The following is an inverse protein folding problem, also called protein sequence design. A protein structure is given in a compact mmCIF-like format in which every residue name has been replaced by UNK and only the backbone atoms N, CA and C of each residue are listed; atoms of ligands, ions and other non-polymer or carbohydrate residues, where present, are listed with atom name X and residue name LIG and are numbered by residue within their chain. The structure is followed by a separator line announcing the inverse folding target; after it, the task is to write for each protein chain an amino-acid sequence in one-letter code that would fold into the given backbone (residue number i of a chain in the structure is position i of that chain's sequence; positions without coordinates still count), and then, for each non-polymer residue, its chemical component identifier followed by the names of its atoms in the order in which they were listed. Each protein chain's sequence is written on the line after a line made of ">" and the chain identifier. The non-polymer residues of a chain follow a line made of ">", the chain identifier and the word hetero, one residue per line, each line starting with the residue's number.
data_IF_699094139121
#
_entry.id   IF_699094139121
#
_cell.length_a   1.000
_cell.length_b   1.000
_cell.length_c   1.000
_cell.angle_alpha   90.00
_cell.angle_beta   90.00
_cell.angle_gamma   90.00
#
_symmetry.space_group_name_H-M   'P 1'
#
loop_
_entity.id
_entity.type
_entity.pdbx_description
1 polymer ?
#
# COMPACT_ATOMS: atom_id res chain seq x y z
N UNK A 1 -48.35 14.34 33.93
CA UNK A 1 -47.31 13.59 33.59
C UNK A 1 -46.57 13.48 32.70
N UNK A 2 -46.26 14.19 31.26
CA UNK A 2 -46.08 13.65 30.06
C UNK A 2 -44.57 12.91 30.04
N UNK A 3 -44.65 12.25 29.66
CA UNK A 3 -43.56 10.91 29.19
C UNK A 3 -42.79 11.49 27.74
N UNK A 4 -41.27 12.15 27.87
CA UNK A 4 -40.87 12.73 26.48
C UNK A 4 -39.84 11.12 26.08
N UNK A 5 -40.17 10.67 24.78
CA UNK A 5 -39.56 9.95 24.69
C UNK A 5 -38.58 10.13 23.79
N UNK A 6 -37.07 10.58 23.98
CA UNK A 6 -36.01 10.82 23.38
C UNK A 6 -35.94 9.59 22.23
N UNK A 7 -35.90 9.86 21.27
CA UNK A 7 -35.76 9.23 19.70
C UNK A 7 -34.11 9.48 19.78
N UNK A 8 -33.73 8.15 19.56
CA UNK A 8 -31.84 8.24 19.38
C UNK A 8 -31.52 8.18 18.09
N UNK A 9 -31.71 8.84 17.16
CA UNK A 9 -31.16 8.71 15.90
C UNK A 9 -29.91 8.36 15.89
N UNK A 10 -29.39 7.08 15.96
CA UNK A 10 -28.29 6.46 15.29
C UNK A 10 -27.69 6.73 14.06
N UNK A 11 -26.89 7.58 13.73
CA UNK A 11 -26.45 7.94 12.47
C UNK A 11 -25.49 6.55 11.81
N UNK A 12 -26.18 5.43 11.32
CA UNK A 12 -24.51 4.82 10.32
C UNK A 12 -24.17 5.14 10.17
N UNK A 13 -22.91 5.85 10.32
CA UNK A 13 -21.73 6.02 8.47
C UNK A 13 -22.05 5.02 7.91
N UNK A 14 -22.93 4.50 6.61
CA UNK A 14 -22.34 4.08 6.14
C UNK A 14 -21.35 4.48 5.27
N UNK A 15 -19.85 3.76 5.56
CA UNK A 15 -18.67 3.53 4.35
C UNK A 15 -19.13 2.85 3.29
N UNK A 16 -19.38 4.39 2.62
CA UNK A 16 -19.87 4.08 1.07
C UNK A 16 -18.23 3.33 0.82
N UNK A 17 -18.08 2.00 0.34
CA UNK A 17 -16.74 1.73 -0.63
C UNK A 17 -17.00 2.35 -2.02
N UNK A 18 -16.67 3.09 -2.48
CA UNK A 18 -17.19 3.66 -3.89
C UNK A 18 -16.35 2.74 -4.71
N UNK A 19 -17.68 2.29 -5.56
CA UNK A 19 -17.17 1.69 -6.50
C UNK A 19 -16.75 1.92 -7.78
N UNK A 20 -16.19 3.25 -7.96
CA UNK A 20 -15.28 3.75 -9.14
C UNK A 20 -14.06 4.79 -8.40
N UNK A 21 -13.36 5.17 -9.16
CA UNK A 21 -11.64 5.96 -8.57
C UNK A 21 -12.46 7.32 -8.75
N UNK A 22 -12.35 7.85 -7.58
CA UNK A 22 -12.33 9.67 -7.76
C UNK A 22 -11.88 10.29 -8.39
N UNK A 23 -12.66 11.25 -8.93
CA UNK A 23 -12.09 12.63 -10.26
C UNK A 23 -10.70 12.84 -9.42
N UNK A 24 -10.64 12.86 -8.62
CA UNK A 24 -8.58 12.95 -8.16
C UNK A 24 -7.92 12.31 -8.58
N UNK A 25 -8.08 10.33 -8.14
CA UNK A 25 -7.80 10.03 -8.16
C UNK A 25 -7.23 9.67 -9.98
N UNK A 26 -8.41 9.79 -10.57
CA UNK A 26 -8.18 10.05 -12.17
C UNK A 26 -6.95 10.89 -12.53
N UNK A 27 -7.59 11.87 -12.18
CA UNK A 27 -6.28 13.19 -12.36
C UNK A 27 -4.71 12.34 -12.06
N UNK A 28 -4.53 11.84 -10.65
CA UNK A 28 -3.33 11.47 -10.00
C UNK A 28 -2.66 10.32 -11.49
N UNK A 29 -3.58 9.45 -11.83
CA UNK A 29 -3.77 8.10 -12.52
C UNK A 29 -3.27 8.55 -13.88
N UNK A 30 -4.03 9.89 -14.46
CA UNK A 30 -3.30 9.91 -16.18
C UNK A 30 -2.70 11.15 -15.95
N UNK A 31 -1.95 11.84 -15.08
CA UNK A 31 -1.53 13.12 -14.83
C UNK A 31 0.03 12.85 -15.68
N UNK A 32 1.13 13.63 -16.10
CA UNK A 32 2.08 13.43 -16.75
C UNK A 32 2.11 13.37 -18.07
N UNK A 33 3.62 13.15 -18.81
CA UNK A 33 3.82 12.60 -20.29
C UNK A 33 4.64 11.53 -20.21
N UNK A 34 5.08 11.33 -18.55
CA UNK A 34 5.60 9.87 -18.39
C UNK A 34 5.28 8.77 -17.64
N UNK A 35 5.22 7.72 -18.11
CA UNK A 35 4.89 6.61 -17.58
C UNK A 35 5.01 6.40 -15.91
N UNK A 36 6.23 6.86 -15.64
CA UNK A 36 6.47 7.21 -14.47
C UNK A 36 6.05 8.19 -13.79
N UNK A 37 5.49 7.54 -12.54
CA UNK A 37 4.32 8.70 -11.71
C UNK A 37 5.42 9.71 -10.78
N UNK A 38 4.53 10.43 -10.29
CA UNK A 38 5.86 11.67 -9.11
C UNK A 38 5.33 10.68 -8.06
N UNK A 39 6.77 10.32 -7.06
CA UNK A 39 6.30 9.89 -5.64
C UNK A 39 6.09 11.07 -4.55
N UNK A 40 5.77 10.85 -3.69
CA UNK A 40 5.15 11.61 -2.91
C UNK A 40 6.17 11.19 -1.59
N UNK A 41 6.89 12.45 -1.07
CA UNK A 41 8.09 12.46 -0.12
C UNK A 41 7.34 13.16 1.24
N UNK A 42 8.28 12.60 2.11
CA UNK A 42 7.70 13.72 4.15
C UNK A 42 8.41 14.74 3.26
N UNK A 43 9.36 14.90 2.54
CA UNK A 43 9.94 16.39 2.71
C UNK A 43 8.74 17.59 2.52
N UNK A 44 7.76 17.28 1.65
CA UNK A 44 6.49 17.92 1.33
C UNK A 44 5.69 17.78 2.53
N UNK A 45 5.24 18.76 3.28
CA UNK A 45 3.90 18.76 4.09
C UNK A 45 2.32 17.61 3.82
N UNK A 46 2.19 18.11 2.45
CA UNK A 46 1.04 17.70 1.63
C UNK A 46 0.98 16.62 1.84
N UNK A 47 2.05 16.20 0.99
CA UNK A 47 2.71 14.69 0.55
C UNK A 47 2.23 13.54 2.07
N UNK A 48 3.48 14.20 3.25
CA UNK A 48 3.65 13.63 4.26
C UNK A 48 2.08 13.23 4.86
N UNK A 49 1.49 14.27 5.53
CA UNK A 49 -0.12 14.34 5.64
C UNK A 49 -0.70 13.13 4.99
N UNK A 50 -0.52 13.02 3.49
CA UNK A 50 -1.16 11.89 2.60
C UNK A 50 -0.26 10.44 3.27
N UNK A 51 0.61 10.40 3.06
CA UNK A 51 1.18 9.11 3.22
C UNK A 51 1.35 8.64 5.07
N UNK A 52 0.61 9.59 5.80
CA UNK A 52 0.13 8.92 6.70
C UNK A 52 -1.19 8.81 7.24
N UNK A 53 -2.22 8.81 5.90
CA UNK A 53 -3.84 8.59 5.74
C UNK A 53 -3.50 7.08 5.54
N UNK A 54 -4.33 6.00 6.37
CA UNK A 54 -4.93 4.30 6.39
C UNK A 54 -5.38 4.74 4.35
N UNK A 55 -4.86 3.62 4.00
CA UNK A 55 -5.30 3.60 2.31
C UNK A 55 -7.13 2.84 2.35
N UNK A 56 -7.87 2.82 1.27
CA UNK A 56 -8.97 2.25 1.39
C UNK A 56 -9.27 1.16 0.58
N UNK A 57 -9.60 -0.04 1.11
CA UNK A 57 -9.58 -1.19 0.47
C UNK A 57 -10.27 -1.24 -1.15
N UNK A 58 -9.87 -1.75 -2.53
CA UNK A 58 -10.09 -2.09 -3.40
C UNK A 58 -11.53 -2.99 -3.03
N UNK A 59 -12.15 -3.21 -4.14
CA UNK A 59 -13.24 -3.73 -4.71
C UNK A 59 -13.29 -4.38 -5.91
N UNK A 60 -14.17 -5.54 -6.43
CA UNK A 60 -13.74 -6.23 -7.73
C UNK A 60 -14.06 -5.12 -8.86
N UNK A 61 -15.30 -4.37 -8.66
CA UNK A 61 -15.44 -3.37 -9.83
C UNK A 61 -14.41 -2.11 -9.93
N UNK A 62 -13.80 -1.57 -9.14
CA UNK A 62 -12.15 -1.30 -9.37
C UNK A 62 -11.44 -1.70 -10.47
N UNK A 63 -11.32 -2.70 -10.01
CA UNK A 63 -10.09 -4.05 -10.90
C UNK A 63 -10.37 -4.04 -12.60
N UNK A 64 -12.07 -3.84 -12.37
CA UNK A 64 -12.05 -4.33 -13.94
C UNK A 64 -12.58 -2.71 -14.71
N UNK A 65 -11.87 -1.72 -14.08
CA UNK A 65 -11.67 -0.06 -14.57
C UNK A 65 -10.47 0.23 -15.17
N UNK A 66 -10.08 0.86 -16.42
CA UNK A 66 -9.03 0.91 -17.01
C UNK A 66 -8.09 1.89 -16.09
N UNK A 67 -8.45 2.54 -15.72
CA UNK A 67 -8.15 3.28 -14.06
C UNK A 67 -6.38 2.38 -13.60
N UNK A 68 -7.45 1.43 -12.70
CA UNK A 68 -7.01 0.03 -12.19
C UNK A 68 -5.35 -0.47 -13.14
N UNK A 69 -5.74 -0.95 -13.99
CA UNK A 69 -5.11 -1.36 -15.15
C UNK A 69 -3.35 -0.46 -15.48
N UNK A 70 -4.19 1.37 -15.55
CA UNK A 70 -3.07 2.26 -15.75
C UNK A 70 -2.58 2.19 -14.70
N UNK A 71 -3.05 2.31 -13.02
CA UNK A 71 -1.89 2.72 -12.12
C UNK A 71 -1.36 1.51 -12.28
N UNK A 72 -1.52 0.29 -12.26
CA UNK A 72 -0.68 -1.00 -11.90
C UNK A 72 0.51 -0.61 -12.75
N UNK A 73 0.46 -0.31 -14.28
CA UNK A 73 1.67 -0.55 -15.28
C UNK A 73 2.41 1.06 -15.11
N UNK A 74 1.95 1.72 -14.38
CA UNK A 74 2.56 3.20 -13.57
C UNK A 74 3.38 2.84 -12.74
N UNK A 75 2.44 2.66 -11.67
CA UNK A 75 3.37 1.84 -10.71
C UNK A 75 4.59 0.88 -10.46
N UNK A 76 4.31 -0.07 -11.73
CA UNK A 76 5.46 -0.50 -12.02
C UNK A 76 6.70 -0.16 -12.74
N UNK A 77 6.51 0.68 -13.44
CA UNK A 77 7.46 1.54 -14.21
C UNK A 77 8.15 2.53 -13.25
N UNK A 78 7.40 2.97 -12.30
CA UNK A 78 7.94 4.16 -11.10
C UNK A 78 8.97 2.96 -10.45
N UNK A 79 8.51 2.07 -9.98
CA UNK A 79 9.59 0.87 -8.96
C UNK A 79 10.79 0.50 -9.58
N UNK A 80 10.13 0.01 -11.02
CA UNK A 80 11.28 -0.67 -12.03
C UNK A 80 12.50 0.74 -12.68
N UNK A 81 12.15 1.83 -12.53
CA UNK A 81 13.08 3.08 -12.80
C UNK A 81 14.53 3.11 -11.99
N UNK A 82 15.68 2.67 -13.25
CA UNK A 82 16.57 2.95 -12.44
C UNK A 82 17.17 3.40 -11.29
N UNK A 83 16.78 4.82 -11.48
CA UNK A 83 17.02 6.40 -10.36
C UNK A 83 16.28 5.90 -9.43
N UNK A 84 15.18 4.83 -9.27
CA UNK A 84 14.90 4.78 -8.13
C UNK A 84 15.40 3.14 -7.25
N UNK A 85 15.29 2.09 -7.86
CA UNK A 85 15.77 0.92 -7.49
C UNK A 85 15.12 0.71 -6.17
N UNK A 86 13.51 0.57 -6.65
CA UNK A 86 12.72 -0.14 -5.64
C UNK A 86 12.53 -1.50 -5.75
N UNK A 87 12.46 -2.25 -5.12
CA UNK A 87 11.46 -3.61 -4.42
C UNK A 87 10.62 -3.42 -4.10
N UNK A 88 9.60 -2.43 -3.88
CA UNK A 88 8.36 -2.63 -3.54
C UNK A 88 8.10 -1.06 -3.45
N UNK A 89 6.67 -1.27 -4.00
CA UNK A 89 5.96 0.05 -3.80
C UNK A 89 4.41 0.10 -3.72
N UNK A 90 3.90 1.09 -2.52
CA UNK A 90 2.32 1.08 -2.59
C UNK A 90 2.10 2.17 -2.84
N UNK A 91 0.73 1.98 -3.09
CA UNK A 91 -0.37 3.15 -3.87
C UNK A 91 -0.27 4.18 -3.36
N UNK A 92 -0.07 4.48 -2.00
CA UNK A 92 0.13 5.46 -1.34
C UNK A 92 0.85 6.32 -1.45
N UNK A 93 2.22 5.77 -1.96
CA UNK A 93 3.44 6.59 -2.70
C UNK A 93 3.26 7.34 -3.95
N UNK A 94 2.34 6.82 -4.70
CA UNK A 94 2.15 7.64 -5.43
C UNK A 94 0.67 8.42 -5.83
N UNK A 95 0.69 8.76 -4.61
CA UNK A 95 -0.82 9.62 -4.25
C UNK A 95 -2.07 9.04 -4.48
N UNK A 96 -2.41 7.91 -4.31
CA UNK A 96 -3.23 6.99 -4.32
C UNK A 96 -3.62 6.18 -3.06
N UNK A 97 -4.79 6.48 -1.86
CA UNK A 97 -5.41 6.13 -0.90
C UNK A 97 -5.97 4.78 -0.67
N UNK A 98 -5.50 3.35 -1.96
CA UNK A 98 -5.80 2.79 -2.06
C UNK A 98 -5.10 1.46 -1.87
N UNK A 99 -5.52 0.40 -0.87
CA UNK A 99 -4.95 -0.52 -0.72
C UNK A 99 -4.08 -2.03 -1.60
N UNK A 100 -3.10 -1.38 -2.47
CA UNK A 100 -2.38 -1.80 -3.63
C UNK A 100 -1.38 -1.84 -3.33
N UNK A 101 -0.17 -3.01 -3.24
CA UNK A 101 1.60 -2.96 -3.57
C UNK A 101 1.72 -3.47 -4.80
N UNK A 102 2.65 -3.47 -5.37
CA UNK A 102 3.44 -4.24 -6.08
C UNK A 102 5.17 -4.43 -5.25
N UNK A 103 5.33 -5.82 -5.61
CA UNK A 103 6.82 -6.55 -4.47
C UNK A 103 7.03 -7.17 -5.73
N UNK A 104 8.62 -7.32 -5.38
CA UNK A 104 9.31 -7.99 -6.01
C UNK A 104 9.54 -9.16 -4.81
N UNK A 105 9.28 -10.45 -6.17
CA UNK A 105 9.64 -11.97 -5.19
C UNK A 105 10.74 -12.54 -5.16
N UNK A 106 11.58 -11.79 -4.42
CA UNK A 106 12.97 -12.97 -4.06
C UNK A 106 12.75 -14.26 -4.10
N UNK A 107 12.00 -14.73 -3.55
CA UNK A 107 11.11 -16.63 -3.03
C UNK A 107 11.23 -17.12 -4.12
N UNK A 108 10.75 -16.22 -5.67
CA UNK A 108 9.79 -16.84 -6.37
C UNK A 108 11.39 -16.58 -7.55
N UNK A 109 11.40 -17.91 -8.63
CA UNK A 109 12.50 -17.94 -9.74
C UNK A 109 12.11 -16.91 -10.53
N UNK A 110 13.10 -16.32 -11.02
CA UNK A 110 13.13 -14.59 -11.91
C UNK A 110 12.97 -13.70 -11.38
N UNK A 111 12.81 -13.60 -9.70
CA UNK A 111 12.24 -12.84 -8.95
C UNK A 111 11.17 -11.24 -9.64
N UNK A 112 9.93 -11.82 -9.68
CA UNK A 112 8.91 -11.29 -11.19
C UNK A 112 8.66 -10.16 -9.87
N UNK A 113 8.33 -8.99 -10.25
CA UNK A 113 7.12 -8.06 -9.50
C UNK A 113 5.92 -8.46 -9.68
N UNK A 114 5.17 -8.84 -8.96
CA UNK A 114 3.90 -8.88 -8.72
C UNK A 114 2.94 -7.83 -7.69
N UNK A 115 1.67 -7.95 -8.21
CA UNK A 115 0.72 -6.91 -7.16
C UNK A 115 -0.54 -7.73 -6.72
N UNK A 116 -0.48 -6.89 -5.26
CA UNK A 116 -1.26 -7.65 -3.88
C UNK A 116 -2.30 -6.49 -3.51
N UNK A 117 -3.49 -7.18 -3.89
CA UNK A 117 -4.75 -6.37 -3.85
C UNK A 117 -5.26 -6.51 -2.26
N UNK A 118 -5.55 -5.59 -1.56
CA UNK A 118 -6.06 -5.57 -0.11
C UNK A 118 -5.37 -6.40 1.01
N UNK A 119 -3.98 -6.31 0.63
CA UNK A 119 -3.18 -7.42 1.59
C UNK A 119 -3.28 -7.04 2.80
N UNK A 120 -3.06 -7.76 4.01
CA UNK A 120 -3.59 -8.02 4.89
C UNK A 120 -2.25 -9.28 5.60
N UNK A 121 -1.10 -8.97 6.48
CA UNK A 121 -0.62 -9.43 7.51
C UNK A 121 -1.30 -10.17 8.98
N UNK A 122 -1.71 -11.53 8.62
CA UNK A 122 -2.60 -11.88 9.21
C UNK A 122 -1.79 -13.02 10.69
N UNK A 123 -0.84 -12.92 10.09
CA UNK A 123 0.20 -13.83 11.66
C UNK A 123 1.53 -13.23 11.34
N UNK A 124 2.37 -13.06 12.45
CA UNK A 124 3.87 -12.98 12.45
C UNK A 124 4.61 -14.02 13.16
N UNK A 125 5.67 -14.35 12.99
CA UNK A 125 6.36 -14.99 13.34
C UNK A 125 7.74 -14.36 15.01
N UNK A 126 7.55 -14.45 15.82
CA UNK A 126 8.34 -13.78 17.07
C UNK A 126 9.81 -13.83 16.68
N UNK A 127 10.30 -14.57 15.63
CA UNK A 127 11.31 -13.89 15.26
C UNK A 127 11.94 -12.46 14.90
N UNK A 128 12.34 -11.89 15.39
CA UNK A 128 12.77 -10.34 14.24
C UNK A 128 14.08 -10.50 13.74
N UNK A 129 14.26 -9.79 12.61
CA UNK A 129 15.72 -10.08 12.40
C UNK A 129 15.86 -8.06 11.54
N UNK A 130 17.04 -8.01 12.18
CA UNK A 130 17.24 -6.75 11.83
C UNK A 130 17.86 -6.45 10.52
N UNK A 131 17.39 -5.73 9.34
CA UNK A 131 17.38 -5.18 8.06
C UNK A 131 17.67 -3.64 8.03
N UNK A 132 18.99 -2.99 6.88
CA UNK A 132 18.57 -1.88 6.05
C UNK A 132 17.67 -1.71 5.57
N UNK A 133 16.59 -0.82 5.86
CA UNK A 133 15.29 -0.24 4.96
C UNK A 133 16.16 1.28 4.30
N UNK A 134 15.36 1.20 3.50
CA UNK A 134 15.24 2.81 2.74
C UNK A 134 14.36 2.92 1.95
N UNK A 135 13.28 3.83 1.64
CA UNK A 135 12.10 4.07 1.43
C UNK A 135 12.08 5.36 0.12
N UNK A 136 11.41 5.13 -1.03
CA UNK A 136 11.48 6.57 -2.11
C UNK A 136 10.43 7.55 -1.66
N UNK A 137 9.73 7.23 -0.44
CA UNK A 137 8.66 8.63 0.50
C UNK A 137 9.84 9.15 1.34
N UNK A 138 11.28 8.66 2.13
CA UNK A 138 11.58 9.01 2.62
C UNK A 138 12.65 9.17 2.52
N UNK A 139 13.47 10.21 1.76
CA UNK A 139 14.63 10.54 1.49
C UNK A 139 16.11 10.66 1.93
N UNK A 140 17.01 10.43 1.65
CA UNK A 140 18.38 10.54 2.17
C UNK A 140 18.29 9.76 3.89
N UNK A 141 17.61 8.69 4.36
CA UNK A 141 17.34 8.28 5.42
C UNK A 141 17.48 6.86 5.15
N UNK A 142 18.37 6.00 5.43
CA UNK A 142 18.61 4.35 5.64
C UNK A 142 18.87 4.42 6.94
N UNK A 143 18.42 3.38 7.60
CA UNK A 143 18.59 2.68 8.64
C UNK A 143 18.14 1.07 8.90
N UNK A 144 18.34 0.57 10.44
CA UNK A 144 18.04 -1.34 10.50
C UNK A 144 16.59 -0.96 11.07
N UNK A 145 15.57 -1.94 11.00
CA UNK A 145 14.93 -2.02 11.09
C UNK A 145 14.39 -3.39 11.49
N UNK A 146 13.87 -3.75 12.65
CA UNK A 146 13.74 -5.28 13.11
C UNK A 146 12.16 -5.25 12.63
N UNK A 147 12.20 -6.26 11.57
CA UNK A 147 10.88 -7.06 10.94
C UNK A 147 10.94 -8.58 11.42
N UNK A 148 9.52 -9.13 11.23
CA UNK A 148 9.35 -10.64 11.86
C UNK A 148 10.28 -11.28 10.42
N UNK A 149 10.62 -12.07 10.93
CA UNK A 149 11.17 -12.75 9.11
C UNK A 149 10.15 -13.99 8.63
N UNK A 150 9.06 -14.32 9.25
CA UNK A 150 8.63 -15.00 8.46
C UNK A 150 6.62 -14.29 8.77
N UNK A 151 5.78 -14.25 7.65
CA UNK A 151 4.91 -13.80 7.71
C UNK A 151 3.88 -14.71 7.18
N UNK A 152 2.44 -14.68 7.72
CA UNK A 152 1.49 -15.32 6.73
C UNK A 152 0.54 -13.90 5.77
N UNK A 153 0.85 -13.83 4.79
CA UNK A 153 -0.29 -12.92 4.21
C UNK A 153 -1.14 -13.34 3.63
N UNK A 154 -2.45 -12.21 3.87
CA UNK A 154 -3.53 -12.85 3.00
C UNK A 154 -3.92 -11.51 1.99
N UNK A 155 -4.03 -12.04 0.81
CA UNK A 155 -5.02 -11.10 -0.26
C UNK A 155 -5.29 -11.05 -1.32
N UNK A 156 -5.54 -10.25 -2.16
CA UNK A 156 -6.76 -10.69 -3.10
C UNK A 156 -5.87 -10.90 -4.91
N UNK A 157 -5.83 -11.82 -5.70
CA UNK A 157 -5.33 -11.50 -7.21
C UNK A 157 -6.01 -10.59 -7.83
N UNK A 158 -5.55 -10.45 -9.51
CA UNK A 158 -6.34 -9.63 -10.31
C UNK A 158 -7.91 -10.10 -10.72
N UNK A 159 -7.83 -11.50 -10.57
CA UNK A 159 -9.02 -12.22 -10.69
C UNK A 159 -10.10 -11.97 -9.61
N UNK A 160 -9.93 -11.10 -8.01
CA UNK A 160 -10.07 -11.28 -6.81
C UNK A 160 -10.31 -12.28 -6.03
N UNK A 161 -9.45 -13.49 -6.64
CA UNK A 161 -9.59 -14.27 -5.74
C UNK A 161 -8.78 -14.47 -4.70
N UNK A 162 -9.18 -15.21 -3.31
CA UNK A 162 -8.73 -14.79 -1.98
C UNK A 162 -7.27 -15.67 -1.90
N UNK A 163 -5.95 -15.49 -1.44
CA UNK A 163 -5.17 -16.57 -1.63
C UNK A 163 -4.77 -15.87 0.10
N UNK A 164 -3.76 -16.46 0.75
CA UNK A 164 -3.21 -17.05 1.96
C UNK A 164 -1.99 -17.37 1.86
N UNK A 165 -0.76 -17.23 2.26
CA UNK A 165 0.17 -17.23 2.28
C UNK A 165 1.47 -17.08 2.78
N UNK A 166 2.12 -17.69 3.40
CA UNK A 166 3.50 -17.84 3.89
C UNK A 166 4.54 -17.16 3.30
N UNK A 167 5.07 -16.65 3.22
CA UNK A 167 6.54 -15.57 3.39
C UNK A 167 7.37 -15.19 4.32
N UNK A 168 8.66 -15.30 3.49
CA UNK A 168 9.95 -15.41 4.80
C UNK A 168 11.17 -14.68 3.92
N UNK A 169 11.86 -14.39 4.95
CA UNK A 169 13.15 -13.55 4.63
C UNK A 169 12.94 -12.37 3.82
N UNK A 170 13.43 -11.88 3.31
CA UNK A 170 13.71 -10.46 2.38
C UNK A 170 12.60 -9.96 1.86
N UNK A 171 11.52 -11.22 1.03
CA UNK A 171 10.48 -11.09 0.81
C UNK A 171 9.37 -10.63 1.71
N UNK A 172 9.56 -11.22 2.97
CA UNK A 172 8.71 -10.82 4.33
C UNK A 172 8.80 -9.18 4.63
N UNK A 173 10.14 -9.09 4.78
CA UNK A 173 10.39 -7.65 5.17
C UNK A 173 10.08 -6.54 4.02
N UNK A 174 9.80 -6.81 3.03
CA UNK A 174 9.42 -5.68 1.73
C UNK A 174 7.89 -5.31 1.92
N UNK A 175 6.86 -6.55 2.02
CA UNK A 175 5.78 -6.75 2.53
C UNK A 175 5.19 -6.21 3.76
N UNK A 176 6.36 -6.44 4.76
CA UNK A 176 5.97 -5.43 5.85
C UNK A 176 6.07 -3.81 5.84
N UNK A 177 6.90 -3.60 5.30
CA UNK A 177 7.35 -1.98 4.81
C UNK A 177 5.97 -1.59 3.67
N UNK A 178 5.70 -2.40 2.75
CA UNK A 178 4.81 -1.67 2.01
C UNK A 178 3.08 -1.74 2.44
N UNK A 179 2.78 -2.96 3.38
CA UNK A 179 1.86 -2.77 3.79
C UNK A 179 1.49 -1.46 4.97
N UNK A 180 2.86 -1.28 5.87
CA UNK A 180 2.68 -0.37 6.54
C UNK A 180 2.54 0.94 5.97
N UNK A 181 3.16 1.03 5.00
CA UNK A 181 2.39 2.20 3.89
C UNK A 181 0.82 2.59 3.58
N UNK A 182 0.13 1.39 3.24
CA UNK A 182 -1.07 1.21 3.33
C UNK A 182 -1.59 1.61 4.99
N UNK A 183 -0.91 1.46 5.80
CA UNK A 183 -1.81 1.99 7.25
C UNK A 183 -1.34 3.47 7.75
N UNK A 184 -0.91 3.99 6.49
CA UNK A 184 -0.49 5.08 7.47
C UNK A 184 1.07 5.27 8.23
N UNK A 185 1.52 4.37 7.74
CA UNK A 185 3.38 4.45 8.96
C UNK A 185 4.05 4.31 8.21
N UNK A 186 5.32 4.72 8.72
CA UNK A 186 6.61 4.31 7.49
C UNK A 186 7.78 4.08 8.26
N UNK A 187 8.75 3.51 8.04
CA UNK A 187 9.88 2.68 8.69
C UNK A 187 10.74 3.31 9.53
N UNK A 188 10.47 4.73 9.63
CA UNK A 188 11.13 5.67 10.70
C UNK A 188 10.49 5.50 11.50
N UNK A 189 9.06 5.30 11.72
CA UNK A 189 8.19 5.30 12.94
C UNK A 189 8.31 3.86 14.00
N UNK A 190 9.88 3.29 13.61
CA UNK A 190 10.23 1.43 14.09
C UNK A 190 11.37 2.35 14.32
N UNK A 191 11.85 3.22 14.07
CA UNK A 191 13.42 4.13 14.42
C UNK A 191 13.35 4.48 16.40
N UNK A 192 14.54 4.18 17.37
CA UNK A 192 14.13 4.15 18.66
C UNK A 192 15.11 5.72 18.55
#
# INVERSE_FOLDING_TARGET
>A
MKRLILQIFAMTLLMSCSSEFTSTEREIIYSGESEIMRVMSIANEQDSLLLRTPSKPLNKKLLQQDEFQTLCFRMLATVQNPENEGVGIAAPQVGILRRLVAVQRFDKEGKPFEFFINPEIVDKDSVLVAGGEGCLSVPEIYEDVERSQRITLRYYDADFVQHEEQIEGFTAVIFQHEIDHLDGKLFIDYLQ
#
